data_IF_758423174836
#
_entry.id   IF_758423174836
#
_cell.length_a   1.000
_cell.length_b   1.000
_cell.length_c   1.000
_cell.angle_alpha   90.00
_cell.angle_beta   90.00
_cell.angle_gamma   90.00
#
_symmetry.space_group_name_H-M   'P 1'
#
loop_
_entity.id
_entity.type
_entity.pdbx_description
1 polymer ?
#
# COMPACT_ATOMS: atom_id res chain seq x y z
N UNK A 1 -10.10 -5.89 -23.62
CA UNK A 1 -9.63 -6.81 -22.17
C UNK A 1 -10.52 -6.58 -21.33
N UNK A 2 -11.70 -8.06 -20.76
CA UNK A 2 -12.25 -7.48 -19.61
C UNK A 2 -11.91 -7.94 -18.30
N UNK A 3 -12.14 -6.72 -17.48
CA UNK A 3 -11.15 -6.47 -16.39
C UNK A 3 -11.40 -8.14 -15.39
N UNK A 4 -12.34 -9.05 -15.59
CA UNK A 4 -12.79 -9.89 -15.09
C UNK A 4 -13.01 -11.04 -15.99
N UNK A 5 -12.25 -12.54 -15.32
CA UNK A 5 -12.50 -13.78 -15.99
C UNK A 5 -14.30 -13.59 -16.03
N UNK A 6 -14.73 -14.67 -17.64
CA UNK A 6 -15.84 -14.62 -17.80
C UNK A 6 -16.34 -15.90 -17.27
N UNK A 7 -17.74 -15.54 -16.76
CA UNK A 7 -18.80 -16.88 -16.01
C UNK A 7 -18.23 -16.90 -14.29
N UNK A 8 -18.45 -16.22 -13.65
CA UNK A 8 -18.66 -16.02 -12.14
C UNK A 8 -17.08 -16.01 -11.53
N UNK A 9 -15.74 -15.97 -11.66
CA UNK A 9 -14.85 -15.84 -11.22
C UNK A 9 -14.65 -14.26 -10.55
N UNK A 10 -15.61 -13.28 -11.04
CA UNK A 10 -15.86 -12.04 -10.69
C UNK A 10 -16.00 -11.84 -8.36
N UNK A 11 -16.49 -12.36 -8.09
CA UNK A 11 -16.93 -12.43 -6.84
C UNK A 11 -15.51 -13.57 -6.07
N UNK A 12 -15.12 -14.56 -6.62
CA UNK A 12 -13.74 -14.84 -6.01
C UNK A 12 -13.20 -13.85 -6.08
N UNK A 13 -12.55 -13.20 -7.10
CA UNK A 13 -11.98 -12.11 -6.91
C UNK A 13 -11.96 -11.11 -5.73
N UNK A 14 -13.18 -10.51 -5.71
CA UNK A 14 -13.77 -9.99 -4.68
C UNK A 14 -13.44 -10.28 -3.03
N UNK A 15 -13.82 -11.61 -3.11
CA UNK A 15 -13.89 -12.33 -1.75
C UNK A 15 -12.26 -12.39 -1.84
N UNK A 16 -11.62 -12.72 -2.25
CA UNK A 16 -10.20 -13.11 -2.17
C UNK A 16 -9.42 -11.40 -1.84
N UNK A 17 -10.20 -10.14 -2.37
CA UNK A 17 -9.19 -9.08 -2.40
C UNK A 17 -9.66 -8.05 -1.32
N UNK A 18 -11.21 -8.13 -1.30
CA UNK A 18 -11.62 -7.10 -0.60
C UNK A 18 -12.25 -7.29 1.28
N UNK A 19 -12.72 -8.42 0.87
CA UNK A 19 -13.21 -9.38 1.96
C UNK A 19 -12.54 -9.05 3.33
N UNK A 20 -11.11 -9.67 3.12
CA UNK A 20 -10.14 -9.65 4.30
C UNK A 20 -9.91 -8.32 5.06
N UNK A 21 -9.55 -7.15 3.86
CA UNK A 21 -9.50 -6.16 4.70
C UNK A 21 -10.57 -5.44 5.12
N UNK A 22 -11.89 -5.40 4.61
CA UNK A 22 -12.99 -5.24 5.60
C UNK A 22 -13.34 -5.67 6.75
N UNK A 23 -12.96 -7.06 6.84
CA UNK A 23 -13.42 -7.55 8.18
C UNK A 23 -12.51 -7.09 9.26
N UNK A 24 -11.57 -7.45 8.70
CA UNK A 24 -10.31 -7.02 9.99
C UNK A 24 -10.25 -5.36 10.60
N UNK A 25 -10.91 -4.63 9.14
CA UNK A 25 -10.78 -2.75 9.62
C UNK A 25 -11.49 -2.89 10.33
N UNK A 26 -12.65 -3.83 9.59
CA UNK A 26 -14.38 -3.10 10.52
C UNK A 26 -14.22 -3.75 11.93
N UNK A 27 -13.67 -5.30 12.37
CA UNK A 27 -13.50 -5.64 13.36
C UNK A 27 -12.79 -5.23 14.52
N UNK A 28 -11.41 -4.98 14.06
CA UNK A 28 -10.86 -3.69 14.95
C UNK A 28 -11.01 -2.52 15.04
N UNK A 29 -11.53 -1.60 14.47
CA UNK A 29 -12.55 -0.56 14.21
C UNK A 29 -13.05 -0.32 15.42
N UNK A 30 -14.35 -1.34 15.73
CA UNK A 30 -15.01 -1.72 16.67
C UNK A 30 -14.31 -2.47 17.81
N UNK A 31 -13.32 -3.19 17.89
CA UNK A 31 -12.59 -3.67 19.25
C UNK A 31 -11.68 -2.02 19.96
N UNK A 32 -11.47 -1.07 19.25
CA UNK A 32 -10.31 -0.62 19.47
C UNK A 32 -11.25 1.03 20.00
N UNK A 33 -12.66 0.84 19.21
CA UNK A 33 -13.55 2.12 19.91
C UNK A 33 -13.67 2.07 21.73
N UNK A 34 -13.06 1.05 22.21
CA UNK A 34 -13.19 1.01 23.78
C UNK A 34 -11.78 1.09 24.82
N UNK A 35 -10.87 1.26 23.58
CA UNK A 35 -9.34 1.51 23.87
C UNK A 35 -8.70 0.59 25.01
N UNK A 36 -8.86 -0.88 24.44
CA UNK A 36 -8.10 -2.10 24.82
C UNK A 36 -6.36 -1.60 24.79
N UNK A 37 -5.78 -1.82 25.64
CA UNK A 37 -4.29 -1.37 25.37
C UNK A 37 -3.85 -3.02 25.05
N UNK A 38 -3.02 -2.36 23.76
CA UNK A 38 -2.27 -3.83 22.90
C UNK A 38 -0.82 -3.40 23.70
N UNK A 39 0.01 -4.41 24.05
CA UNK A 39 1.34 -4.11 23.94
C UNK A 39 2.24 -4.00 22.95
N UNK A 40 2.95 -3.17 22.67
CA UNK A 40 3.98 -3.14 21.50
C UNK A 40 4.47 -4.48 20.22
N UNK A 41 4.81 -5.09 20.94
CA UNK A 41 4.98 -6.75 20.85
C UNK A 41 4.20 -7.20 19.43
N UNK A 42 2.84 -7.09 20.28
CA UNK A 42 1.99 -7.70 19.33
C UNK A 42 1.21 -6.52 18.43
N UNK A 43 1.72 -5.38 18.05
CA UNK A 43 0.97 -4.52 17.23
C UNK A 43 2.49 -4.52 16.20
N UNK A 44 3.17 -5.30 16.29
CA UNK A 44 4.82 -5.34 15.69
C UNK A 44 4.15 -6.59 14.59
N UNK A 45 3.35 -7.34 15.10
CA UNK A 45 3.51 -8.72 14.38
C UNK A 45 3.07 -8.95 12.96
N UNK A 46 2.12 -7.56 12.81
CA UNK A 46 1.52 -8.22 11.15
C UNK A 46 2.55 -7.22 10.13
N UNK A 47 3.60 -6.11 10.74
CA UNK A 47 4.74 -5.78 10.20
C UNK A 47 5.80 -6.99 9.64
N UNK A 48 5.79 -7.67 11.01
CA UNK A 48 6.71 -8.74 10.87
C UNK A 48 6.28 -9.98 10.14
N UNK A 49 4.94 -10.32 10.10
CA UNK A 49 4.69 -11.07 8.82
C UNK A 49 4.18 -10.81 8.04
N UNK A 50 4.10 -9.53 7.49
CA UNK A 50 4.63 -8.84 6.15
C UNK A 50 5.21 -9.58 5.06
N UNK A 51 6.98 -9.02 6.16
CA UNK A 51 8.45 -9.62 5.18
C UNK A 51 8.00 -10.71 4.43
N UNK A 52 7.29 -11.58 4.74
CA UNK A 52 7.38 -13.24 4.08
C UNK A 52 5.90 -13.33 3.43
N UNK A 53 4.99 -12.94 3.84
CA UNK A 53 3.11 -13.21 3.75
C UNK A 53 3.02 -12.55 2.13
N UNK A 54 2.57 -11.38 1.89
CA UNK A 54 2.13 -10.81 1.46
C UNK A 54 2.91 -9.04 1.13
N UNK A 55 3.44 -8.26 2.28
CA UNK A 55 4.15 -7.44 2.17
C UNK A 55 5.30 -7.02 1.56
N UNK A 56 6.15 -7.54 1.85
CA UNK A 56 7.29 -7.60 0.88
C UNK A 56 7.40 -8.29 -0.55
N UNK A 57 6.19 -9.87 -0.55
CA UNK A 57 6.29 -10.18 -1.34
C UNK A 57 5.25 -9.60 -2.81
N UNK A 58 4.82 -8.76 -2.65
CA UNK A 58 3.82 -8.49 -3.48
C UNK A 58 4.30 -7.23 -4.51
N UNK A 59 5.48 -6.82 -4.23
CA UNK A 59 6.42 -5.76 -5.21
C UNK A 59 7.71 -7.04 -5.81
N UNK A 60 7.69 -8.08 -4.90
CA UNK A 60 8.93 -9.13 -5.91
C UNK A 60 8.57 -9.65 -7.02
N UNK A 61 7.15 -9.94 -7.59
CA UNK A 61 6.73 -10.36 -9.09
C UNK A 61 6.93 -8.88 -10.05
N UNK A 62 7.25 -7.77 -10.09
CA UNK A 62 6.76 -6.56 -10.77
C UNK A 62 7.87 -7.22 -11.78
N UNK A 63 8.78 -8.10 -11.84
CA UNK A 63 9.59 -8.75 -13.07
C UNK A 63 9.28 -9.42 -13.88
N UNK A 64 7.91 -9.89 -13.93
CA UNK A 64 7.04 -10.58 -14.94
C UNK A 64 5.64 -9.32 -15.41
N UNK A 65 5.88 -8.04 -14.80
CA UNK A 65 4.48 -7.26 -15.17
C UNK A 65 4.71 -7.03 -17.20
N UNK A 66 6.33 -7.01 -17.35
CA UNK A 66 6.30 -6.14 -19.06
C UNK A 66 5.71 -7.35 -19.60
N UNK A 67 6.28 -8.87 -19.19
CA UNK A 67 5.77 -9.68 -19.90
C UNK A 67 4.67 -9.90 -20.05
N UNK A 68 3.88 -9.45 -19.43
CA UNK A 68 1.65 -10.10 -19.02
C UNK A 68 1.60 -8.93 -19.54
N UNK A 69 1.83 -7.84 -19.91
CA UNK A 69 1.09 -6.73 -20.17
C UNK A 69 1.44 -6.28 -22.17
N UNK A 70 2.57 -6.45 -21.83
CA UNK A 70 3.55 -5.67 -23.30
C UNK A 70 4.09 -6.82 -24.38
N UNK A 71 3.71 -8.18 -24.21
CA UNK A 71 4.26 -9.14 -25.22
C UNK A 71 5.82 -9.29 -25.27
N UNK A 72 6.66 -8.45 -23.64
CA UNK A 72 8.10 -8.16 -24.33
C UNK A 72 8.49 -9.69 -23.19
N UNK A 73 9.58 -10.28 -23.88
CA UNK A 73 9.91 -11.47 -23.01
C UNK A 73 10.49 -11.41 -21.45
N UNK A 74 10.12 -12.66 -21.24
CA UNK A 74 10.34 -12.33 -19.51
C UNK A 74 11.53 -11.88 -19.04
N UNK A 75 12.41 -12.49 -20.12
CA UNK A 75 14.28 -12.24 -19.59
C UNK A 75 14.35 -10.69 -19.70
N UNK A 76 14.03 -9.81 -20.85
CA UNK A 76 13.81 -8.30 -21.19
C UNK A 76 13.31 -7.93 -19.99
N UNK A 77 11.94 -8.05 -19.80
CA UNK A 77 11.11 -7.68 -18.85
C UNK A 77 12.02 -7.50 -17.34
N UNK A 78 12.59 -8.71 -16.93
CA UNK A 78 13.47 -8.85 -15.42
C UNK A 78 14.93 -7.49 -15.78
N UNK A 79 15.41 -7.80 -16.85
CA UNK A 79 16.46 -7.06 -16.92
C UNK A 79 15.89 -5.09 -16.92
N UNK A 80 14.99 -5.14 -17.56
CA UNK A 80 14.28 -3.36 -17.49
C UNK A 80 14.21 -3.45 -16.06
N UNK A 81 13.33 -4.29 -15.71
CA UNK A 81 12.66 -3.77 -13.98
C UNK A 81 13.74 -4.19 -12.86
N UNK A 82 15.09 -4.89 -13.25
CA UNK A 82 15.86 -4.69 -12.57
C UNK A 82 16.88 -3.64 -12.37
N UNK A 83 16.93 -3.14 -13.71
CA UNK A 83 17.95 -1.62 -13.93
C UNK A 83 16.93 -0.72 -13.01
N UNK A 84 15.46 -0.33 -13.11
CA UNK A 84 14.83 0.39 -12.60
C UNK A 84 14.93 0.49 -10.66
N UNK A 85 14.97 -0.70 -10.62
CA UNK A 85 15.17 -0.95 -8.94
C UNK A 85 16.93 -0.90 -8.51
N UNK A 86 17.43 -1.17 -9.27
CA UNK A 86 18.75 -0.51 -9.05
C UNK A 86 19.01 0.33 -8.91
N UNK A 87 18.81 1.35 -9.83
CA UNK A 87 18.48 3.21 -9.93
C UNK A 87 18.04 3.46 -9.00
N UNK A 88 17.14 3.32 -9.40
CA UNK A 88 16.01 4.39 -8.21
C UNK A 88 16.33 3.46 -6.59
N UNK A 89 16.06 2.14 -6.43
CA UNK A 89 16.59 1.78 -4.99
C UNK A 89 17.47 2.34 -4.46
N UNK A 90 18.93 1.82 -5.28
CA UNK A 90 20.01 2.65 -4.70
C UNK A 90 20.59 3.91 -4.43
N UNK A 91 19.48 5.22 -5.25
CA UNK A 91 19.58 6.48 -5.36
C UNK A 91 18.65 6.60 -4.08
N UNK A 92 17.45 6.27 -3.88
CA UNK A 92 16.90 6.19 -2.50
C UNK A 92 17.15 6.01 -1.64
N UNK A 93 18.43 4.96 -1.26
CA UNK A 93 18.88 4.27 -0.45
C UNK A 93 19.82 5.13 0.26
N UNK A 94 20.72 5.89 -1.04
CA UNK A 94 21.91 7.04 -0.25
C UNK A 94 20.62 8.17 0.08
N UNK A 95 19.48 8.94 -0.26
CA UNK A 95 18.48 9.22 0.55
C UNK A 95 18.69 9.30 2.20
N UNK A 96 18.01 8.14 2.06
CA UNK A 96 18.71 7.89 3.80
C UNK A 96 19.92 7.38 4.42
N UNK A 97 20.96 7.10 3.75
CA UNK A 97 22.16 7.43 4.37
C UNK A 97 22.80 9.39 4.27
N UNK A 98 22.61 10.03 3.62
CA UNK A 98 22.55 10.93 3.27
C UNK A 98 21.56 11.86 4.56
N UNK A 99 20.56 11.87 4.46
CA UNK A 99 19.59 12.66 5.07
C UNK A 99 18.88 11.78 5.25
N UNK A 100 18.61 11.11 6.32
CA UNK A 100 17.47 10.55 7.21
C UNK A 100 15.79 11.07 7.37
N UNK A 101 15.97 12.32 7.90
CA UNK A 101 14.79 12.78 7.96
C UNK A 101 14.31 13.20 6.67
N UNK A 102 14.94 13.82 5.52
CA UNK A 102 14.56 13.60 4.20
C UNK A 102 13.67 12.41 3.65
N UNK A 103 14.61 11.73 4.08
CA UNK A 103 14.58 10.08 3.69
C UNK A 103 12.67 9.75 4.10
N UNK A 104 12.52 9.86 5.52
CA UNK A 104 11.46 9.56 6.01
C UNK A 104 10.32 10.29 6.23
N UNK A 105 10.39 11.89 5.70
CA UNK A 105 9.40 12.55 5.26
C UNK A 105 8.93 12.19 3.71
N UNK A 106 10.14 12.31 2.74
CA UNK A 106 9.16 11.54 1.53
C UNK A 106 9.15 10.24 1.05
N UNK A 107 9.13 9.30 2.19
CA UNK A 107 8.73 8.31 2.27
C UNK A 107 7.28 8.22 2.47
N UNK A 108 6.94 9.02 3.73
CA UNK A 108 5.31 9.49 3.89
C UNK A 108 4.93 9.86 2.57
N UNK A 109 5.41 10.82 1.94
CA UNK A 109 4.47 11.46 0.40
C UNK A 109 4.55 10.12 -0.37
N UNK A 110 5.83 9.07 -0.83
CA UNK A 110 5.39 8.39 -1.48
C UNK A 110 4.46 7.48 -1.51
N UNK A 111 4.59 6.72 -0.37
CA UNK A 111 3.29 5.59 0.78
C UNK A 111 2.38 6.93 0.57
N UNK A 112 1.92 7.67 0.99
CA UNK A 112 0.47 8.11 0.54
C UNK A 112 0.39 8.33 -0.78
N UNK A 113 1.10 8.58 -1.65
CA UNK A 113 1.14 8.40 -3.50
C UNK A 113 0.61 7.29 -3.77
N UNK A 114 1.30 6.56 -3.36
CA UNK A 114 1.23 4.78 -3.67
C UNK A 114 0.33 4.56 -3.43
N UNK A 115 -0.06 4.48 -2.28
CA UNK A 115 -1.20 3.47 -1.53
C UNK A 115 -2.85 4.09 -2.01
N UNK A 116 -2.50 5.35 -2.45
CA UNK A 116 -3.77 6.03 -3.21
C UNK A 116 -4.09 5.48 -3.99
N UNK A 117 -2.91 5.78 -5.27
CA UNK A 117 -2.76 4.72 -6.61
C UNK A 117 -3.00 3.44 -6.44
N UNK A 118 -2.21 2.66 -5.78
CA UNK A 118 -2.62 1.36 -5.69
C UNK A 118 -4.27 0.66 -5.53
N UNK A 119 -5.17 1.56 -4.95
CA UNK A 119 -6.53 1.55 -4.55
C UNK A 119 -7.38 2.42 -5.52
N UNK A 120 -7.04 2.89 -6.88
CA UNK A 120 -7.25 3.04 -7.78
C UNK A 120 -7.92 1.67 -8.61
N UNK A 121 -6.96 0.91 -9.27
CA UNK A 121 -7.33 -0.32 -9.60
C UNK A 121 -8.47 -1.02 -9.05
N UNK A 122 -8.85 -1.19 -7.78
CA UNK A 122 -9.39 -1.79 -7.06
C UNK A 122 -11.11 -1.21 -6.47
N UNK A 123 -10.70 0.16 -6.64
CA UNK A 123 -11.92 1.19 -6.77
C UNK A 123 -12.68 0.92 -8.00
N UNK A 124 -12.22 0.59 -8.81
CA UNK A 124 -12.51 1.03 -10.34
C UNK A 124 -13.23 -0.36 -10.51
N UNK A 125 -12.25 -1.56 -10.70
CA UNK A 125 -12.46 -2.86 -11.48
C UNK A 125 -13.20 -3.28 -10.20
N UNK A 126 -12.75 -3.61 -8.72
CA UNK A 126 -13.44 -4.90 -8.09
C UNK A 126 -14.30 -3.91 -6.62
N UNK A 127 -14.58 -2.62 -6.47
CA UNK A 127 -15.26 -2.31 -5.98
C UNK A 127 -16.82 -1.68 -7.02
N UNK A 128 -16.42 -1.55 -8.09
CA UNK A 128 -17.13 -0.62 -9.31
C UNK A 128 -17.27 0.77 -8.77
N UNK A 129 -16.67 1.34 -8.60
CA UNK A 129 -17.05 2.90 -8.64
C UNK A 129 -16.60 3.53 -10.01
N UNK A 130 -17.57 3.66 -10.69
CA UNK A 130 -18.14 4.33 -11.57
C UNK A 130 -18.35 5.26 -11.80
N UNK A 131 -18.73 6.09 -10.54
CA UNK A 131 -18.71 7.48 -10.26
C UNK A 131 -17.26 8.32 -10.33
N UNK A 132 -16.38 7.50 -9.98
CA UNK A 132 -15.08 8.29 -10.58
C UNK A 132 -14.60 8.21 -11.80
N UNK A 133 -15.16 9.06 -12.97
CA UNK A 133 -15.33 8.65 -14.20
C UNK A 133 -14.02 10.18 -14.52
N UNK A 134 -13.70 10.95 -13.79
CA UNK A 134 -12.38 11.87 -14.16
C UNK A 134 -10.84 11.63 -13.70
N UNK A 135 -10.29 12.11 -14.44
CA UNK A 135 -9.05 12.02 -13.62
C UNK A 135 -8.82 12.99 -12.46
N UNK A 136 -9.16 13.73 -12.01
CA UNK A 136 -8.95 15.28 -11.02
C UNK A 136 -9.95 14.55 -9.93
N UNK A 137 -10.94 13.83 -10.65
CA UNK A 137 -11.81 12.82 -9.22
C UNK A 137 -11.16 11.47 -8.80
N UNK A 138 -10.43 11.17 -9.44
CA UNK A 138 -9.58 9.80 -8.92
C UNK A 138 -8.53 10.15 -8.42
N UNK A 139 -7.89 11.45 -8.71
CA UNK A 139 -6.30 12.22 -7.97
C UNK A 139 -6.76 12.17 -6.89
N UNK A 140 -8.31 13.06 -6.03
CA UNK A 140 -8.69 12.89 -5.46
C UNK A 140 -9.22 11.83 -4.28
N UNK A 141 -9.82 11.17 -4.80
CA UNK A 141 -9.74 9.43 -3.86
C UNK A 141 -8.50 9.21 -3.76
N UNK A 142 -7.58 9.30 -4.74
CA UNK A 142 -6.29 8.63 -4.55
C UNK A 142 -5.70 9.39 -3.18
N UNK A 143 -5.42 10.65 -3.47
CA UNK A 143 -4.92 11.35 -1.80
C UNK A 143 -5.84 11.04 -0.47
N UNK A 144 -7.07 10.75 -0.68
CA UNK A 144 -7.95 10.25 0.29
C UNK A 144 -7.60 8.87 0.89
N UNK A 145 -7.88 8.18 0.00
CA UNK A 145 -7.01 6.65 0.40
C UNK A 145 -5.79 6.38 0.79
N UNK A 146 -4.79 7.24 0.38
CA UNK A 146 -3.17 7.23 1.20
C UNK A 146 -3.39 7.75 1.62
N UNK A 147 -4.33 9.09 2.08
CA UNK A 147 -4.07 9.93 3.42
C UNK A 147 -4.25 9.39 4.88
N UNK A 148 -5.32 8.61 4.42
CA UNK A 148 -5.52 7.94 5.94
C UNK A 148 -4.54 7.14 6.50
N UNK A 149 -3.55 5.82 5.75
CA UNK A 149 -2.61 5.07 6.68
C UNK A 149 -1.18 6.43 7.17
N UNK A 150 -1.47 7.67 6.22
CA UNK A 150 -0.39 8.27 6.72
C UNK A 150 -0.69 9.46 7.47
N UNK A 151 -1.61 10.22 6.95
CA UNK A 151 -2.05 11.46 7.99
C UNK A 151 -3.13 11.14 8.87
N UNK A 152 -3.83 10.26 9.05
CA UNK A 152 -4.73 9.81 10.19
C UNK A 152 -3.95 9.86 11.77
N UNK A 153 -2.99 9.11 11.36
CA UNK A 153 -2.26 8.44 13.05
C UNK A 153 -1.11 9.76 12.95
N UNK A 154 -0.70 10.72 12.57
CA UNK A 154 0.24 11.68 12.92
C UNK A 154 -0.65 12.27 13.67
N UNK A 155 -2.17 12.70 13.46
CA UNK A 155 -3.53 13.41 13.66
C UNK A 155 -3.79 12.71 15.24
N UNK A 156 -4.05 11.51 14.87
CA UNK A 156 -4.74 10.98 16.44
C UNK A 156 -3.71 10.09 17.26
N UNK A 157 -2.44 9.68 16.70
CA UNK A 157 -1.60 9.12 17.69
C UNK A 157 -0.01 9.50 17.35
N UNK A 158 -0.05 11.25 17.68
CA UNK A 158 1.39 11.94 17.61
C UNK A 158 2.65 11.12 18.27
N UNK A 159 2.44 10.87 19.44
CA UNK A 159 3.44 10.52 19.76
C UNK A 159 3.80 9.09 19.68
N UNK A 160 3.38 7.85 19.07
CA UNK A 160 3.54 6.86 18.69
C UNK A 160 3.94 7.14 17.20
N UNK A 161 3.42 8.21 16.56
CA UNK A 161 3.95 8.21 14.80
C UNK A 161 5.73 9.14 15.22
N UNK A 162 5.72 9.77 15.98
CA UNK A 162 7.03 10.45 16.34
C UNK A 162 8.16 9.37 16.69
N UNK A 163 7.55 8.44 17.95
CA UNK A 163 8.49 7.25 17.68
C UNK A 163 8.90 6.19 16.77
N UNK A 164 7.77 6.17 15.68
CA UNK A 164 8.05 5.34 14.45
C UNK A 164 9.11 6.12 13.46
N UNK A 165 9.40 8.00 13.08
CA UNK A 165 10.11 8.79 12.95
C UNK A 165 11.15 7.89 13.56
N UNK A 166 11.71 8.17 14.71
CA UNK A 166 12.86 7.89 15.20
C UNK A 166 13.39 6.35 14.72
N UNK A 167 12.58 5.43 15.05
CA UNK A 167 12.95 4.00 14.51
C UNK A 167 13.37 3.74 13.23
N UNK A 168 12.97 4.54 12.41
CA UNK A 168 13.67 4.31 10.90
C UNK A 168 14.70 5.48 10.76
N UNK A 169 14.79 6.77 11.50
CA UNK A 169 15.82 7.23 11.07
C UNK A 169 16.97 7.66 12.21
N UNK A 170 17.21 6.83 13.52
CA UNK A 170 17.93 6.26 14.57
C UNK A 170 19.16 5.14 13.17
N UNK A 171 18.62 4.09 12.56
CA UNK A 171 19.76 3.45 12.12
C UNK A 171 21.11 3.69 10.89
N UNK A 172 20.48 5.63 10.94
CA UNK A 172 21.26 6.02 10.15
C UNK A 172 21.76 7.53 10.82
N UNK A 173 21.88 7.48 12.34
CA UNK A 173 22.56 8.59 12.99
C UNK A 173 21.47 9.83 12.94
N UNK A 174 20.58 9.68 12.46
CA UNK A 174 19.57 11.11 12.20
C UNK A 174 19.09 11.83 13.12
N UNK A 175 18.97 12.88 12.87
CA UNK A 175 18.16 13.52 14.56
C UNK A 175 16.90 13.93 13.91
N UNK A 176 15.91 13.36 14.41
CA UNK A 176 14.50 13.57 14.41
C UNK A 176 13.71 15.05 15.34
N UNK A 177 14.81 15.47 15.42
CA UNK A 177 14.39 16.89 15.90
C UNK A 177 14.19 17.66 15.04
N UNK A 178 14.36 17.08 13.52
CA UNK A 178 14.53 17.94 12.55
C UNK A 178 12.96 17.81 11.84
N UNK A 179 12.03 17.04 12.62
CA UNK A 179 10.76 16.96 11.98
C UNK A 179 9.72 17.22 13.24
N UNK A 180 10.24 18.11 14.22
CA UNK A 180 9.36 18.97 15.61
C UNK A 180 8.31 19.36 14.87
N UNK A 181 8.64 20.75 13.85
CA UNK A 181 7.78 21.52 13.47
C UNK A 181 6.57 20.51 12.47
N UNK A 182 6.56 19.31 12.33
CA UNK A 182 5.40 18.31 12.18
C UNK A 182 4.75 18.02 13.28
N UNK A 183 4.81 18.03 13.97
CA UNK A 183 4.28 17.40 15.29
C UNK A 183 3.75 18.62 16.28
N UNK A 184 3.63 19.91 15.95
CA UNK A 184 3.28 20.96 16.80
C UNK A 184 1.55 20.88 16.68
N UNK A 185 1.00 21.13 17.77
CA UNK A 185 -0.44 21.28 17.79
C UNK A 185 -1.08 21.88 16.78
N UNK A 186 -0.39 23.23 15.72
CA UNK A 186 -1.37 23.33 15.17
C UNK A 186 -0.74 22.92 13.67
N UNK A 187 0.29 22.49 13.53
CA UNK A 187 0.65 22.13 12.00
C UNK A 187 -0.29 19.74 12.02
N UNK A 188 -0.63 19.34 13.35
CA UNK A 188 -1.14 18.43 13.52
C UNK A 188 -3.03 19.20 12.83
N UNK A 189 -3.38 19.98 13.70
CA UNK A 189 -4.91 20.69 13.29
C UNK A 189 -5.25 21.32 12.28
N UNK A 190 -3.77 21.89 11.19
CA UNK A 190 -3.75 22.03 10.01
C UNK A 190 -4.17 20.78 8.93
N UNK A 191 -3.32 19.67 9.23
CA UNK A 191 -3.04 18.60 8.43
C UNK A 191 -4.91 18.30 8.54
N UNK A 192 -5.01 17.87 10.09
CA UNK A 192 -6.26 17.07 10.72
C UNK A 192 -7.68 18.05 9.32
N UNK A 193 -8.16 19.42 9.91
CA UNK A 193 -8.80 19.97 8.88
C UNK A 193 -8.46 20.13 7.10
N UNK A 194 -7.89 20.53 7.06
CA UNK A 194 -7.20 19.74 5.68
C UNK A 194 -7.72 18.70 4.89
N UNK A 195 -7.37 17.89 5.30
CA UNK A 195 -7.38 16.59 5.19
C UNK A 195 -8.80 15.89 5.39
N UNK A 196 -9.57 16.08 6.30
CA UNK A 196 -10.48 16.26 6.57
C UNK A 196 -11.69 16.77 5.88
N UNK A 197 -11.40 18.22 5.25
CA UNK A 197 -12.26 18.87 3.96
C UNK A 197 -11.65 17.80 2.67
N UNK A 198 -10.75 17.51 2.51
CA UNK A 198 -10.51 16.91 1.05
C UNK A 198 -11.47 15.65 1.23
N UNK A 199 -11.33 14.78 2.51
CA UNK A 199 -12.36 13.88 2.40
C UNK A 199 -14.03 14.28 2.53
N UNK A 200 -14.34 15.20 2.89
CA UNK A 200 -15.66 15.78 2.70
C UNK A 200 -15.94 15.73 1.38
N UNK A 201 -15.02 16.93 0.74
CA UNK A 201 -15.59 17.00 -0.82
C UNK A 201 -15.20 15.52 -1.85
N UNK A 202 -14.43 14.77 -1.28
CA UNK A 202 -14.52 13.61 -2.21
C UNK A 202 -15.98 12.59 -2.18
N UNK A 203 -16.36 12.43 -0.57
CA UNK A 203 -17.69 11.87 -0.80
C UNK A 203 -19.14 12.54 -0.68
N UNK A 204 -18.78 13.98 -1.04
CA UNK A 204 -20.08 14.59 -1.24
C UNK A 204 -19.51 15.19 -3.18
N UNK A 205 -18.78 15.30 -3.76
CA UNK A 205 -18.79 14.60 -5.52
C UNK A 205 -19.09 13.53 -5.58
N UNK A 206 -18.81 12.43 -5.10
CA UNK A 206 -19.14 11.20 -4.97
C UNK A 206 -20.62 10.65 -5.23
N UNK A 207 -21.33 11.42 -3.91
CA UNK A 207 -22.67 11.35 -3.72
C UNK A 207 -23.27 12.36 -4.45
N UNK A 208 -23.10 13.34 -5.25
CA UNK A 208 -23.90 14.20 -6.11
C UNK A 208 -23.44 13.51 -7.68
N UNK A 209 -22.20 12.74 -7.92
CA UNK A 209 -22.05 11.84 -9.12
C UNK A 209 -22.68 10.71 -8.69
N UNK A 210 -23.31 10.14 -8.20
CA UNK A 210 -23.45 8.35 -7.55
C UNK A 210 -23.95 8.10 -9.05
N UNK A 211 -23.59 6.27 -9.37
CA UNK A 211 -24.22 5.84 -9.80
C UNK A 211 -23.85 4.76 -9.82
N UNK A 212 -24.81 3.87 -9.47
CA UNK A 212 -25.32 2.59 -9.06
C UNK A 212 -24.42 2.56 -7.58
N UNK A 213 -24.33 1.46 -7.43
CA UNK A 213 -23.83 0.82 -5.99
C UNK A 213 -22.31 0.74 -5.52
N UNK A 214 -21.62 1.45 -6.78
CA UNK A 214 -20.23 1.71 -6.29
C UNK A 214 -19.74 2.76 -5.42
N UNK A 215 -20.46 3.70 -6.01
CA UNK A 215 -20.37 5.33 -4.62
C UNK A 215 -20.67 4.54 -3.21
N UNK A 216 -21.00 3.90 -2.91
CA UNK A 216 -21.76 3.49 -1.34
C UNK A 216 -20.53 2.17 -0.59
N UNK A 217 -20.53 1.82 -1.53
CA UNK A 217 -18.80 1.30 -1.44
C UNK A 217 -18.15 1.85 -1.13
N UNK A 218 -17.34 2.29 -2.07
CA UNK A 218 -16.55 3.35 -1.64
C UNK A 218 -16.32 4.47 -0.62
N UNK A 219 -17.75 5.51 -0.65
CA UNK A 219 -18.05 5.96 0.80
C UNK A 219 -17.99 4.92 2.05
N UNK A 220 -18.53 3.34 1.71
CA UNK A 220 -18.08 2.66 2.87
C UNK A 220 -17.03 2.66 3.30
N UNK A 221 -15.78 1.91 2.47
CA UNK A 221 -14.46 2.20 2.58
C UNK A 221 -14.08 3.41 3.36
N UNK A 222 -14.37 4.09 2.60
CA UNK A 222 -13.19 5.45 3.01
C UNK A 222 -13.93 5.94 4.52
N UNK A 223 -14.85 5.68 5.32
CA UNK A 223 -15.70 5.97 6.61
C UNK A 223 -15.02 4.50 7.05
N UNK A 224 -14.83 3.50 6.56
CA UNK A 224 -14.32 2.00 7.38
C UNK A 224 -12.91 2.66 7.86
N UNK A 225 -12.10 2.97 6.84
CA UNK A 225 -10.78 3.39 6.84
C UNK A 225 -10.50 4.57 7.87
N UNK A 226 -11.19 5.49 7.51
CA UNK A 226 -11.62 6.49 8.89
C UNK A 226 -11.96 5.84 10.49
N UNK A 227 -12.52 5.12 10.64
CA UNK A 227 -12.72 4.79 12.22
C UNK A 227 -11.65 3.91 12.28
N UNK A 228 -10.88 2.91 11.22
CA UNK A 228 -10.35 2.07 11.58
C UNK A 228 -8.67 3.09 12.24
N UNK A 229 -8.45 3.84 11.13
CA UNK A 229 -6.87 4.63 11.58
C UNK A 229 -6.70 5.97 12.98
N UNK A 230 -8.22 5.94 12.91
CA UNK A 230 -8.55 7.14 14.32
C UNK A 230 -8.56 6.11 15.24
N UNK A 231 -8.80 5.12 15.34
CA UNK A 231 -9.04 3.74 16.65
C UNK A 231 -8.13 3.14 17.15
N UNK A 232 -7.34 2.30 15.90
CA UNK A 232 -6.00 1.87 15.66
C UNK A 232 -4.98 1.94 15.97
N UNK A 233 -4.21 1.70 16.76
CA UNK A 233 -2.60 2.04 17.34
C UNK A 233 -2.14 2.01 15.41
N UNK A 234 -1.34 2.93 15.40
CA UNK A 234 -0.83 3.03 14.17
C UNK A 234 0.35 1.80 13.64
N UNK A 235 0.99 1.43 14.19
CA UNK A 235 2.05 0.51 14.16
C UNK A 235 0.75 -1.32 13.87
N UNK A 236 0.03 -1.42 14.72
CA UNK A 236 -0.59 -2.58 14.04
C UNK A 236 -1.88 -2.14 12.78
N UNK A 237 -2.29 -0.87 12.83
CA UNK A 237 -3.04 -0.60 12.00
C UNK A 237 -2.77 -0.41 10.53
N UNK A 238 -1.03 0.40 10.63
CA UNK A 238 -0.55 0.35 9.33
C UNK A 238 0.25 -1.13 8.87
N UNK A 239 -0.04 -1.85 9.41
CA UNK A 239 0.87 -3.37 9.36
C UNK A 239 -0.16 -4.29 8.72
N UNK A 240 -1.67 -4.29 9.43
CA UNK A 240 -2.60 -4.85 8.75
C UNK A 240 -3.36 -4.34 7.65
N UNK A 241 -3.30 -3.09 7.33
CA UNK A 241 -3.47 -2.66 6.23
C UNK A 241 -2.67 -2.74 5.24
N UNK A 242 -1.41 -2.34 5.35
CA UNK A 242 -0.69 -3.12 4.20
C UNK A 242 -0.76 -4.79 4.02
N UNK A 243 -0.97 -5.05 4.89
CA UNK A 243 -1.08 -7.02 4.55
C UNK A 243 -2.41 -7.14 3.98
N UNK A 244 -3.67 -6.71 4.10
CA UNK A 244 -4.92 -7.58 3.95
C UNK A 244 -5.90 -6.42 3.10
N UNK A 245 -5.27 -5.07 2.65
CA UNK A 245 -5.66 -4.12 2.06
C UNK A 245 -5.15 -3.36 0.97
N UNK A 246 -4.01 -3.20 0.97
CA UNK A 246 -2.74 -2.60 -0.07
C UNK A 246 -2.49 -4.01 -0.91
N UNK A 247 -2.12 -4.84 -0.09
CA UNK A 247 -0.79 -5.65 -0.78
C UNK A 247 -1.81 -6.89 -1.25
N UNK A 248 -2.74 -7.09 -0.82
CA UNK A 248 -3.60 -8.07 -1.42
C UNK A 248 -4.81 -8.02 -2.54
N UNK A 249 -4.87 -6.42 -2.46
CA UNK A 249 -5.56 -6.04 -3.34
C UNK A 249 -4.85 -5.80 -4.93
N UNK A 250 -3.18 -5.62 -4.34
CA UNK A 250 -2.67 -5.78 -5.49
C UNK A 250 -2.25 -7.03 -6.02
N UNK A 251 -1.81 -8.13 -5.42
CA UNK A 251 -1.97 -9.15 -5.92
C UNK A 251 -3.14 -9.93 -6.48
N UNK A 252 -4.30 -9.48 -5.90
CA UNK A 252 -5.74 -10.05 -6.71
C UNK A 252 -5.28 -9.48 -8.31
N UNK A 253 -4.80 -8.20 -8.17
CA UNK A 253 -4.93 -7.44 -9.61
C UNK A 253 -3.51 -7.85 -10.76
N UNK A 254 -2.52 -8.47 -9.74
CA UNK A 254 -1.76 -9.20 -10.51
C UNK A 254 -2.18 -10.57 -11.30
N UNK A 255 -2.78 -11.65 -10.22
CA UNK A 255 -2.86 -12.57 -10.43
C UNK A 255 -4.27 -12.32 -11.78
N UNK A 256 -5.12 -11.16 -11.98
CA UNK A 256 -5.65 -10.85 -13.24
C UNK A 256 -4.60 -10.97 -14.80
N UNK A 257 -3.57 -10.71 -14.11
CA UNK A 257 -2.83 -10.51 -15.64
C UNK A 257 -1.64 -12.09 -15.47
N UNK A 258 -2.34 -13.22 -14.92
CA UNK A 258 -1.64 -14.65 -15.32
C UNK A 258 -2.88 -15.80 -15.43
N UNK A 259 -2.99 -15.95 -17.02
CA UNK A 259 -3.62 -16.69 -17.50
C UNK A 259 -4.18 -17.78 -16.56
N UNK A 260 -3.55 -19.23 -16.08
CA UNK A 260 -3.89 -19.96 -15.24
C UNK A 260 -4.11 -19.27 -13.67
N UNK A 261 -4.03 -18.03 -13.60
CA UNK A 261 -4.84 -17.84 -12.53
C UNK A 261 -6.19 -17.29 -12.56
N UNK A 262 -6.18 -16.60 -13.96
CA UNK A 262 -7.72 -16.45 -14.40
C UNK A 262 -8.80 -17.72 -14.63
N UNK A 263 -7.79 -18.46 -15.22
CA UNK A 263 -8.69 -19.98 -15.41
C UNK A 263 -9.49 -20.22 -14.08
N UNK A 264 -8.52 -21.00 -13.09
CA UNK A 264 -8.67 -20.83 -11.68
C UNK A 264 -9.57 -20.06 -11.03
N UNK A 265 -9.26 -18.41 -10.87
CA UNK A 265 -11.00 -17.74 -10.80
C UNK A 265 -12.26 -18.28 -10.96
N UNK A 266 -12.15 -18.62 -12.31
CA UNK A 266 -13.46 -19.11 -13.25
C UNK A 266 -14.08 -19.82 -12.82
N UNK A 267 -13.08 -21.06 -11.86
CA UNK A 267 -13.80 -22.42 -11.22
C UNK A 267 -14.23 -21.99 -10.03
N UNK A 268 -14.06 -20.81 -9.15
CA UNK A 268 -13.80 -20.35 -8.31
C UNK A 268 -12.54 -21.19 -6.71
N UNK A 269 -11.64 -20.98 -7.54
CA UNK A 269 -10.78 -21.39 -6.89
C UNK A 269 -9.61 -20.39 -6.29
N UNK A 270 -9.56 -20.30 -5.14
CA UNK A 270 -8.90 -18.67 -4.48
C UNK A 270 -7.22 -19.28 -4.31
N UNK A 271 -7.05 -20.70 -4.07
CA UNK A 271 -6.01 -21.16 -3.50
C UNK A 271 -4.86 -21.39 -4.97
N UNK A 272 -5.45 -21.51 -6.05
CA UNK A 272 -4.34 -21.93 -7.39
C UNK A 272 -3.48 -20.47 -7.45
N UNK A 273 -4.01 -19.14 -7.30
CA UNK A 273 -3.21 -17.61 -7.42
C UNK A 273 -2.56 -17.98 -6.44
N UNK A 274 -2.98 -17.68 -5.18
CA UNK A 274 -2.30 -17.86 -4.44
C UNK A 274 -0.74 -18.39 -4.28
N UNK A 275 -1.25 -19.47 -4.59
CA UNK A 275 -0.10 -20.80 -4.36
C UNK A 275 1.19 -20.29 -5.66
N UNK A 276 0.58 -19.41 -6.65
CA UNK A 276 0.96 -19.37 -7.95
C UNK A 276 1.87 -18.44 -7.82
N UNK A 277 1.64 -17.22 -6.92
CA UNK A 277 1.98 -15.55 -6.64
C UNK A 277 2.89 -16.10 -5.53
N UNK A 278 3.03 -16.93 -4.49
CA UNK A 278 3.85 -17.34 -3.48
C UNK A 278 5.41 -18.01 -4.13
N UNK A 279 5.04 -18.67 -5.38
CA UNK A 279 6.01 -19.56 -6.11
C UNK A 279 7.09 -18.45 -6.65
N UNK A 280 6.62 -17.27 -7.75
CA UNK A 280 7.05 -16.30 -8.50
C UNK A 280 7.44 -15.39 -7.44
N UNK A 281 7.01 -14.96 -6.49
CA UNK A 281 7.07 -13.80 -5.59
C UNK A 281 8.53 -14.50 -4.29
N UNK A 282 9.05 -15.89 -4.29
CA UNK A 282 9.73 -16.22 -3.45
C UNK A 282 11.51 -15.87 -3.49
N UNK A 283 12.22 -15.82 -5.01
CA UNK A 283 12.88 -15.91 -5.13
C UNK A 283 13.66 -14.12 -5.07
N UNK A 284 12.81 -13.65 -5.73
CA UNK A 284 13.16 -11.92 -5.28
C UNK A 284 12.73 -11.39 -4.05
N UNK A 285 11.70 -12.11 -2.98
CA UNK A 285 11.52 -11.63 -1.22
C UNK A 285 12.73 -12.21 -1.19
N UNK A 286 13.75 -13.70 -1.36
CA UNK A 286 14.75 -14.02 -0.97
C UNK A 286 15.88 -13.11 -1.06
N UNK A 287 16.06 -12.74 -2.17
CA UNK A 287 16.92 -11.32 -2.69
C UNK A 287 16.82 -10.23 -1.63
N UNK A 288 15.68 -9.70 -1.45
CA UNK A 288 15.04 -9.09 -0.79
C UNK A 288 15.39 -8.69 1.04
N UNK A 289 15.22 -9.74 1.53
CA UNK A 289 15.85 -10.52 2.86
C UNK A 289 16.98 -10.02 2.59
N UNK A 290 17.87 -10.39 1.94
CA UNK A 290 19.12 -10.51 1.96
C UNK A 290 20.04 -9.02 1.73
N UNK A 291 19.33 -8.44 1.01
CA UNK A 291 19.36 -6.64 1.58
C UNK A 291 19.19 -6.44 2.44
N UNK A 292 17.84 -6.91 3.39
CA UNK A 292 17.89 -6.39 4.32
C UNK A 292 19.02 -6.75 5.76
N UNK A 293 19.58 -7.51 5.44
CA UNK A 293 20.96 -8.51 6.31
C UNK A 293 21.77 -7.35 5.69
N UNK A 294 22.40 -7.20 4.45
CA UNK A 294 22.90 -5.56 4.11
C UNK A 294 22.97 -4.54 4.77
N UNK A 295 21.92 -4.29 4.84
CA UNK A 295 21.24 -2.87 5.65
C UNK A 295 21.60 -3.02 6.55
N UNK A 296 21.14 -3.84 7.18
CA UNK A 296 21.99 -3.88 8.73
C UNK A 296 23.56 -4.43 9.47
N UNK A 297 24.43 -4.53 8.13
CA UNK A 297 25.61 -4.67 7.92
C UNK A 297 26.21 -3.10 7.85
N UNK A 298 25.29 -2.02 7.29
CA UNK A 298 25.71 -0.82 6.87
C UNK A 298 25.20 -0.02 7.46
N UNK A 299 24.03 -0.04 8.05
CA UNK A 299 23.70 1.30 8.76
C UNK A 299 24.79 1.37 10.03
N UNK A 300 25.15 2.94 10.25
CA UNK A 300 25.91 3.24 11.91
C UNK A 300 25.27 3.11 12.90
N UNK A 301 24.30 2.98 12.98
CA UNK A 301 23.65 2.41 14.69
C UNK A 301 22.66 1.17 14.28
N UNK A 302 23.43 0.12 14.13
CA UNK A 302 22.05 -1.00 13.84
C UNK A 302 21.90 -1.42 15.06
N UNK A 303 20.44 -1.53 14.71
CA UNK A 303 19.27 -2.20 15.77
C UNK A 303 19.45 -3.15 16.90
N UNK A 304 18.85 -3.00 17.99
CA UNK A 304 19.58 -4.44 19.01
C UNK A 304 17.73 -4.76 19.31
N UNK A 305 16.70 -4.28 18.87
CA UNK A 305 15.26 -4.39 19.51
C UNK A 305 14.50 -4.68 17.86
N UNK A 306 13.71 -5.74 18.67
CA UNK A 306 12.42 -6.32 17.69
C UNK A 306 12.01 -4.91 17.11
N UNK A 307 11.77 -3.69 17.55
CA UNK A 307 11.06 -2.78 17.21
C UNK A 307 12.13 -1.77 15.51
N UNK A 308 12.77 -1.75 16.56
CA UNK A 308 14.08 -1.27 15.47
C UNK A 308 14.81 -2.00 14.17
N UNK A 309 14.65 -3.51 14.52
CA UNK A 309 14.92 -4.30 13.24
C UNK A 309 13.50 -4.00 12.37
N UNK A 310 11.98 -3.81 12.76
CA UNK A 310 11.10 -3.18 11.81
C UNK A 310 11.25 -1.90 11.32
N UNK A 311 12.08 -1.04 11.97
CA UNK A 311 12.70 0.05 11.42
C UNK A 311 13.50 0.50 10.51
N UNK A 312 13.91 -0.59 10.28
CA UNK A 312 15.15 -1.09 9.16
C UNK A 312 14.47 -1.29 8.23
N UNK A 313 13.44 -2.67 8.36
CA UNK A 313 12.41 -3.22 7.56
C UNK A 313 11.78 -2.31 6.30
N UNK A 314 11.03 -1.32 7.84
CA UNK A 314 10.48 -0.53 6.51
C UNK A 314 11.51 0.47 5.79
N UNK A 315 12.84 0.81 6.25
CA UNK A 315 13.34 1.64 5.10
C UNK A 315 13.87 0.63 4.27
N UNK A 316 14.05 -0.22 4.05
CA UNK A 316 14.25 -1.65 2.45
C UNK A 316 12.58 -1.11 2.23
N UNK A 317 11.52 -1.32 2.74
CA UNK A 317 10.48 -1.18 1.86
C UNK A 317 10.21 0.16 0.91
N UNK A 318 11.13 1.62 1.92
CA UNK A 318 10.89 2.65 1.19
C UNK A 318 11.89 2.61 0.00
N UNK A 319 13.16 1.64 0.42
CA UNK A 319 13.72 1.84 -0.93
C UNK A 319 13.11 1.07 -2.16
N UNK A 320 12.61 0.16 -1.65
CA UNK A 320 11.98 -0.73 -2.81
C UNK A 320 10.95 -0.27 -3.45
N UNK A 321 9.77 0.80 -2.76
CA UNK A 321 8.78 1.43 -3.23
C UNK A 321 8.58 2.48 -4.26
N UNK A 322 10.28 2.93 -4.03
CA UNK A 322 10.01 4.15 -5.34
C UNK A 322 10.55 3.25 -6.45
N UNK A 323 11.13 2.40 -7.05
CA UNK A 323 11.20 1.41 -8.20
C UNK A 323 9.53 0.96 -8.17
N UNK A 324 9.01 0.44 -7.47
CA UNK A 324 7.74 -0.36 -7.35
C UNK A 324 7.09 0.67 -7.85
N UNK A 325 6.58 2.15 -7.46
CA UNK A 325 5.59 2.76 -8.11
C UNK A 325 6.00 3.10 -9.55
N UNK A 326 7.46 3.24 -9.80
CA UNK A 326 7.09 3.51 -11.39
C UNK A 326 6.20 2.21 -12.29
N UNK A 327 6.93 0.99 -11.89
CA UNK A 327 6.20 -0.07 -12.18
C UNK A 327 5.00 -0.06 -12.44
N UNK A 328 3.82 0.24 -10.85
CA UNK A 328 2.83 0.10 -10.89
C UNK A 328 2.10 1.25 -11.65
N UNK A 329 2.89 2.13 -12.23
CA UNK A 329 2.21 3.52 -13.16
C UNK A 329 2.14 3.01 -13.78
N UNK A 330 3.32 2.30 -14.91
CA UNK A 330 3.05 2.11 -15.88
C UNK A 330 2.51 1.02 -16.24
N UNK A 331 1.63 0.06 -14.97
CA UNK A 331 0.67 -1.08 -15.35
C UNK A 331 -0.36 -0.15 -15.03
N UNK A 332 -0.90 1.22 -14.66
CA UNK A 332 -1.88 1.92 -14.47
C UNK A 332 -1.98 2.27 -16.01
N UNK A 333 -1.06 3.22 -16.88
CA UNK A 333 -1.25 3.49 -17.61
C UNK A 333 -1.61 2.38 -19.01
N UNK A 334 -1.21 1.06 -19.34
CA UNK A 334 -1.50 -0.07 -19.73
C UNK A 334 -2.61 -0.28 -19.91
N UNK A 335 -3.50 -0.65 -18.57
CA UNK A 335 -4.95 -0.80 -18.10
C UNK A 335 -5.76 0.12 -18.31
N UNK A 336 -5.33 1.34 -18.12
CA UNK A 336 -5.84 2.65 -18.41
C UNK A 336 -6.83 2.79 -17.29
N UNK A 337 -5.94 3.00 -16.09
CA UNK A 337 -6.48 2.72 -14.66
C UNK A 337 -6.73 5.10 -14.20
N UNK A 338 -6.48 5.55 -15.39
CA UNK A 338 -6.47 6.71 -14.99
C UNK A 338 -7.23 7.72 -16.71
N UNK A 339 -7.97 6.68 -17.24
CA UNK A 339 -8.72 6.76 -18.22
C UNK A 339 -9.91 6.53 -18.38
N UNK A 340 -10.48 7.25 -19.30
CA UNK A 340 -12.45 7.14 -19.05
C UNK A 340 -12.97 5.67 -19.24
N UNK A 341 -11.64 4.68 -20.24
CA UNK A 341 -11.98 3.85 -21.11
C UNK A 341 -12.01 2.83 -19.89
N UNK A 342 -11.71 2.66 -18.81
CA UNK A 342 -12.23 1.36 -17.49
C UNK A 342 -13.34 1.58 -16.89
N UNK A 343 -14.10 2.56 -16.74
CA UNK A 343 -15.33 2.73 -16.46
C UNK A 343 -16.59 2.67 -17.20
N UNK A 344 -16.37 2.19 -18.81
CA UNK A 344 -17.01 1.97 -19.29
C UNK A 344 -16.99 0.53 -20.09
N UNK A 345 -16.28 -0.41 -19.26
CA UNK A 345 -15.72 -1.58 -19.29
C UNK A 345 -16.22 -2.72 -18.01
N UNK A 346 -16.67 -1.60 -16.84
CA UNK A 346 -16.91 -2.32 -15.89
C UNK A 346 -18.46 -2.01 -15.64
#
# INVERSE_FOLDING_TARGET
>A
MTLFPPDGGEEAVRRLTLWPGWVCCGLLALVFAFDPQVPQTIQLVPLVVSVVLVGLPHGAIDHLVPGRLAAVSTVRGAFVVGGVYLLLGVGYTLVWFLAPAVGFGSFIVLTLAHWGQGDMHALVAFAGAAHLHSVPQRALAAVVRGGFPMLVPLVAFPAQYERVAELLIAPFAGDVSLLAPVFTPESRLAVGVGYGALVAVHLGLGYWRRVGDGWRRDAGETLLLGAFFLTVPPLLAVGLYFCLWHALRHVGRLALTDEPSVEAFATGDPWTPLRRFARQAAPLTAVSLAFLGVFYLLVPEPPTTAAGFVGLYLVLIAALTLPHVGVVAWMDAKQGVWTRAVSERA
#
